data_IF_611474656746
#
_entry.id   IF_611474656746
#
_cell.length_a   1.000
_cell.length_b   1.000
_cell.length_c   1.000
_cell.angle_alpha   90.00
_cell.angle_beta   90.00
_cell.angle_gamma   90.00
#
_symmetry.space_group_name_H-M   'P 1'
#
loop_
_entity.id
_entity.type
_entity.pdbx_description
1 polymer ?
#
# COMPACT_ATOMS: atom_id res chain seq x y z
N UNK A 1 15.19 7.77 4.18
CA UNK A 1 15.51 6.96 3.05
C UNK A 1 15.22 6.20 1.87
N UNK A 2 15.47 6.92 0.89
CA UNK A 2 14.24 5.83 -0.06
C UNK A 2 14.74 4.37 -0.79
N UNK A 3 13.71 3.70 -0.34
CA UNK A 3 13.70 2.52 -0.43
C UNK A 3 12.77 2.27 -1.89
N UNK A 4 13.57 2.10 -3.11
CA UNK A 4 12.99 2.49 -4.39
C UNK A 4 13.54 1.17 -5.17
N UNK A 5 14.47 -0.05 -4.53
CA UNK A 5 14.29 -1.37 -5.26
C UNK A 5 14.42 -2.43 -3.86
N UNK A 6 14.48 -3.88 -4.69
CA UNK A 6 14.91 -4.88 -4.12
C UNK A 6 16.28 -4.98 -3.09
N UNK A 7 17.27 -4.08 -3.45
CA UNK A 7 18.32 -4.02 -3.45
C UNK A 7 18.44 -3.25 -1.88
N UNK A 8 18.03 -2.17 -2.10
CA UNK A 8 18.23 -0.98 -1.00
C UNK A 8 17.48 -1.53 -0.12
N UNK A 9 16.22 -2.18 -0.16
CA UNK A 9 15.38 -3.00 0.94
C UNK A 9 16.25 -3.69 1.34
N UNK A 10 17.23 -5.00 1.21
CA UNK A 10 17.59 -5.84 1.85
C UNK A 10 18.92 -5.33 2.92
N UNK A 11 19.12 -3.81 2.18
CA UNK A 11 20.25 -3.51 2.93
C UNK A 11 19.81 -2.89 4.53
N UNK A 12 18.40 -2.18 4.08
CA UNK A 12 17.68 -1.63 5.67
C UNK A 12 17.53 -2.60 6.17
N UNK A 13 16.72 -3.39 6.20
CA UNK A 13 16.33 -4.19 7.14
C UNK A 13 17.13 -4.92 7.84
N UNK A 14 17.19 -4.57 9.28
CA UNK A 14 17.21 -5.28 10.67
C UNK A 14 16.58 -6.82 10.93
N UNK A 15 15.25 -6.50 10.98
CA UNK A 15 14.19 -7.57 11.54
C UNK A 15 13.38 -7.56 10.67
N UNK A 16 12.20 -9.06 10.28
CA UNK A 16 11.56 -8.64 9.92
C UNK A 16 10.39 -9.79 10.35
N UNK A 17 9.18 -9.41 10.50
CA UNK A 17 8.06 -10.16 11.29
C UNK A 17 6.88 -10.76 10.71
N UNK A 18 6.29 -11.71 10.61
CA UNK A 18 5.35 -11.72 9.59
C UNK A 18 3.74 -11.42 10.01
N UNK A 19 2.88 -10.77 9.41
CA UNK A 19 1.81 -10.49 9.81
C UNK A 19 0.56 -10.87 9.47
N UNK A 20 -0.41 -11.02 9.62
CA UNK A 20 -1.51 -11.88 9.05
C UNK A 20 -1.95 -11.50 7.34
N UNK A 21 -1.72 -12.79 6.47
CA UNK A 21 -1.75 -12.49 5.15
C UNK A 21 -2.89 -12.69 4.35
N UNK A 22 -3.17 -13.17 3.34
CA UNK A 22 -4.35 -13.62 3.19
C UNK A 22 -3.82 -14.62 1.69
N UNK A 23 -5.28 -15.05 0.98
CA UNK A 23 -4.83 -15.82 0.01
C UNK A 23 -4.15 -15.36 -1.21
N UNK A 24 -3.75 -14.38 -1.24
CA UNK A 24 -3.54 -13.82 -2.64
C UNK A 24 -2.17 -13.27 -2.15
N UNK A 25 -1.64 -12.75 -0.80
CA UNK A 25 -0.18 -11.63 -0.39
C UNK A 25 -0.07 -12.18 0.61
N UNK A 26 1.05 -12.23 0.96
CA UNK A 26 1.87 -12.22 2.37
C UNK A 26 2.27 -10.92 2.53
N UNK A 27 1.84 -10.80 3.97
CA UNK A 27 2.42 -9.15 4.73
C UNK A 27 3.15 -9.51 5.57
N UNK A 28 4.41 -9.12 5.43
CA UNK A 28 5.54 -9.04 6.17
C UNK A 28 5.81 -7.33 7.19
N UNK A 29 6.28 -7.25 8.25
CA UNK A 29 6.26 -6.17 8.91
C UNK A 29 8.06 -6.25 8.99
N UNK A 30 8.70 -5.06 8.12
CA UNK A 30 10.16 -5.15 7.93
C UNK A 30 11.06 -3.82 8.90
N UNK A 31 11.49 -3.60 9.94
CA UNK A 31 12.18 -2.91 10.16
C UNK A 31 13.47 -2.41 10.09
N UNK A 32 13.52 -1.25 9.60
CA UNK A 32 15.23 -0.73 9.75
C UNK A 32 16.17 -0.88 10.14
N UNK A 33 17.16 -0.42 10.24
CA UNK A 33 18.13 0.19 10.85
C UNK A 33 18.09 1.39 11.56
N UNK A 34 16.89 2.24 10.88
CA UNK A 34 16.88 3.59 11.18
C UNK A 34 15.98 3.52 11.98
N UNK A 35 15.07 2.92 12.65
CA UNK A 35 14.22 3.02 13.65
C UNK A 35 12.81 2.83 12.58
N UNK A 36 12.33 2.93 11.00
CA UNK A 36 11.70 3.33 10.22
C UNK A 36 10.84 1.74 10.36
N UNK A 37 9.66 1.59 9.97
CA UNK A 37 8.58 0.37 9.79
C UNK A 37 8.18 0.33 8.66
N UNK A 38 7.82 -0.56 7.89
CA UNK A 38 6.97 -0.75 6.56
C UNK A 38 6.58 -2.16 6.74
N UNK A 39 5.32 -2.05 5.80
CA UNK A 39 4.54 -3.02 5.78
C UNK A 39 4.34 -3.61 4.07
N UNK A 40 5.36 -4.81 4.34
CA UNK A 40 5.66 -4.99 2.80
C UNK A 40 4.49 -6.33 2.64
N UNK A 41 3.40 -5.53 1.74
CA UNK A 41 2.92 -6.80 0.77
C UNK A 41 3.31 -7.62 -0.43
N UNK A 42 3.54 -8.93 -0.42
CA UNK A 42 4.10 -9.47 -1.71
C UNK A 42 2.87 -10.75 -2.25
N UNK A 43 2.67 -10.55 -3.47
CA UNK A 43 1.92 -11.29 -4.30
C UNK A 43 2.48 -12.73 -3.97
N UNK A 44 1.34 -13.46 -4.01
CA UNK A 44 1.40 -15.12 -4.11
C UNK A 44 0.81 -15.64 -5.42
N UNK A 45 1.60 -16.24 -6.06
CA UNK A 45 1.68 -17.00 -7.75
C UNK A 45 1.65 -15.94 -8.60
N UNK A 46 -0.25 -15.70 -9.47
CA UNK A 46 -0.68 -15.64 -10.44
C UNK A 46 -1.43 -14.03 -9.95
N UNK A 47 -1.64 -13.53 -8.60
CA UNK A 47 -2.37 -12.14 -8.19
C UNK A 47 -1.47 -11.14 -8.68
N UNK A 48 -0.81 -10.90 -9.26
CA UNK A 48 0.31 -10.03 -9.57
C UNK A 48 -0.52 -8.54 -10.09
N UNK A 49 -1.37 -8.84 -10.63
CA UNK A 49 -2.36 -7.34 -10.64
C UNK A 49 -2.93 -6.81 -10.05
N UNK A 50 -3.29 -7.23 -8.71
CA UNK A 50 -4.05 -6.61 -7.93
C UNK A 50 -3.25 -5.61 -7.03
N UNK A 51 -1.73 -5.74 -6.48
CA UNK A 51 -0.91 -4.82 -6.18
C UNK A 51 -0.65 -3.60 -7.31
N UNK A 52 -0.24 -3.64 -8.18
CA UNK A 52 -0.15 -2.62 -9.05
C UNK A 52 -1.55 -1.20 -9.00
N UNK A 53 -2.80 -2.14 -9.14
CA UNK A 53 -4.10 -1.30 -9.45
C UNK A 53 -4.08 -1.02 -7.60
N UNK A 54 -3.42 -1.42 -6.47
CA UNK A 54 -3.71 -1.09 -5.57
C UNK A 54 -2.45 0.54 -4.77
N UNK A 55 -1.31 -0.05 -5.58
CA UNK A 55 -0.91 1.07 -5.71
C UNK A 55 -1.24 2.32 -6.32
N UNK A 56 -2.01 2.22 -7.20
CA UNK A 56 -2.31 2.84 -8.50
C UNK A 56 -3.74 3.81 -7.12
N UNK A 57 -4.24 3.44 -6.85
CA UNK A 57 -5.13 3.97 -5.77
C UNK A 57 -4.32 4.50 -4.63
N UNK A 58 -3.59 4.22 -3.94
CA UNK A 58 -2.72 4.98 -2.92
C UNK A 58 -2.05 6.23 -3.59
N UNK A 59 -1.40 6.04 -5.49
CA UNK A 59 -1.26 7.63 -5.89
C UNK A 59 -2.35 9.02 -6.44
N UNK A 60 -3.75 8.22 -6.47
CA UNK A 60 -5.03 9.16 -6.32
C UNK A 60 -4.86 9.82 -5.27
N UNK A 61 -4.58 9.27 -3.98
CA UNK A 61 -4.79 9.66 -2.67
C UNK A 61 -3.53 10.55 -1.78
N UNK A 62 -2.18 10.72 -2.75
CA UNK A 62 -1.38 10.98 -2.61
C UNK A 62 -1.33 12.44 -1.59
N UNK A 63 -2.17 13.49 -2.35
CA UNK A 63 -2.69 14.82 -2.29
C UNK A 63 -3.40 14.44 -1.07
N UNK A 64 -3.42 13.67 -0.65
CA UNK A 64 -4.44 14.23 0.77
C UNK A 64 -3.85 13.44 2.13
N UNK A 65 -4.39 13.91 3.05
CA UNK A 65 -3.50 13.91 4.39
C UNK A 65 -3.93 12.20 4.73
N UNK A 66 -4.47 11.41 3.89
CA UNK A 66 -4.99 10.31 4.13
C UNK A 66 -4.46 9.03 4.11
N UNK A 67 -3.24 9.16 2.85
CA UNK A 67 -2.63 8.61 2.15
C UNK A 67 -1.15 8.42 2.87
N UNK A 68 -0.19 7.48 3.03
CA UNK A 68 0.93 7.76 2.97
C UNK A 68 1.75 7.16 2.17
N UNK A 69 3.09 7.61 1.50
CA UNK A 69 3.66 7.01 0.67
C UNK A 69 3.96 6.14 0.56
N UNK A 70 3.54 5.20 -0.52
CA UNK A 70 3.47 4.01 -0.90
C UNK A 70 4.70 3.70 -2.33
N UNK A 71 4.91 2.52 -2.10
CA UNK A 71 6.35 1.97 -3.11
C UNK A 71 6.10 0.72 -4.00
N UNK A 72 5.63 0.75 -4.89
CA UNK A 72 5.24 -0.53 -5.76
C UNK A 72 6.72 -1.07 -6.35
N UNK A 73 7.35 -2.13 -5.96
CA UNK A 73 8.69 -2.69 -6.04
C UNK A 73 8.37 -4.08 -6.65
N UNK A 74 8.74 -4.01 -8.37
CA UNK A 74 9.15 -5.32 -9.25
C UNK A 74 9.57 -5.85 -9.07
N UNK A 75 9.69 -7.47 -8.73
CA UNK A 75 11.45 -7.96 -8.75
C UNK A 75 11.18 -8.99 -10.19
N UNK A 76 12.03 -9.17 -10.02
CA UNK A 76 12.88 -9.72 -11.78
C UNK A 76 12.16 -11.24 -11.96
N UNK A 77 11.52 -12.30 -10.93
CA UNK A 77 10.96 -13.42 -10.65
C UNK A 77 9.52 -12.88 -11.32
N UNK A 78 8.94 -11.72 -11.80
CA UNK A 78 7.81 -10.80 -11.69
C UNK A 78 6.47 -11.08 -10.51
N UNK A 79 7.45 -11.53 -9.21
CA UNK A 79 6.47 -10.48 -8.07
C UNK A 79 7.02 -9.69 -7.81
N UNK A 80 5.79 -9.39 -7.07
CA UNK A 80 5.31 -7.60 -6.74
C UNK A 80 5.67 -7.35 -5.19
N UNK A 81 5.98 -6.90 -4.93
CA UNK A 81 6.16 -6.08 -3.60
C UNK A 81 5.44 -4.78 -3.42
N UNK A 82 4.68 -4.35 -2.68
CA UNK A 82 4.03 -3.06 -2.00
C UNK A 82 4.56 -2.67 -0.73
N UNK A 83 4.95 -1.82 -0.40
CA UNK A 83 5.70 -1.45 0.48
C UNK A 83 4.74 -0.30 0.74
N UNK A 84 4.51 -0.12 2.14
CA UNK A 84 4.12 1.01 2.74
C UNK A 84 3.90 1.49 4.37
N UNK A 85 4.00 2.84 4.24
CA UNK A 85 4.89 2.64 5.75
C UNK A 85 3.88 2.12 7.16
N UNK A 86 4.61 1.81 8.10
CA UNK A 86 3.85 1.40 9.33
C UNK A 86 3.11 2.17 9.53
N UNK A 87 1.66 2.18 10.32
CA UNK A 87 1.05 3.04 10.76
C UNK A 87 0.25 3.13 11.96
N UNK A 88 1.20 3.49 13.14
CA UNK A 88 0.77 2.94 14.53
C UNK A 88 -0.68 3.81 14.51
N UNK A 89 -1.32 2.58 15.30
CA UNK A 89 -2.62 2.88 15.95
C UNK A 89 -3.01 1.59 16.53
N UNK A 90 -4.26 1.35 16.72
CA UNK A 90 -5.35 0.25 17.02
C UNK A 90 -6.32 0.09 16.36
N UNK A 91 -6.67 -0.81 15.10
CA UNK A 91 -7.56 -0.85 14.49
C UNK A 91 -8.84 -1.61 15.53
N UNK A 92 -9.99 -0.42 14.69
CA UNK A 92 -11.11 -0.49 15.42
C UNK A 92 -12.15 -0.93 14.88
N UNK A 93 -13.25 -1.87 15.11
CA UNK A 93 -14.41 -2.07 14.38
C UNK A 93 -15.62 -1.76 14.99
N UNK A 94 -15.29 -0.80 16.19
CA UNK A 94 -16.76 -0.37 16.50
C UNK A 94 -16.51 1.24 16.20
N UNK A 95 -17.76 1.34 16.03
CA UNK A 95 -18.59 2.43 15.58
C UNK A 95 -18.48 3.52 16.75
N UNK A 96 -18.70 3.19 18.22
CA UNK A 96 -18.28 3.91 19.16
C UNK A 96 -17.21 4.84 19.43
N UNK A 97 -16.23 3.85 19.17
CA UNK A 97 -14.93 4.37 18.91
C UNK A 97 -13.95 5.31 18.02
N UNK A 98 -15.10 5.24 16.92
CA UNK A 98 -14.67 6.21 15.99
C UNK A 98 -15.45 7.63 16.11
N UNK A 99 -14.41 8.53 16.12
CA UNK A 99 -14.58 9.94 15.55
C UNK A 99 -15.61 9.99 14.03
N UNK A 100 -17.09 9.82 13.92
CA UNK A 100 -18.16 9.86 12.70
C UNK A 100 -17.74 10.95 12.51
N UNK A 101 -17.71 11.84 12.26
CA UNK A 101 -17.65 13.49 11.74
C UNK A 101 -16.16 13.44 10.61
N UNK A 102 -15.07 13.11 11.56
CA UNK A 102 -13.93 12.70 10.82
C UNK A 102 -13.70 11.63 9.82
N UNK A 103 -14.63 10.64 9.93
CA UNK A 103 -14.94 9.23 9.22
C UNK A 103 -15.85 9.90 7.89
N UNK A 104 -17.05 10.90 8.09
CA UNK A 104 -17.84 11.21 7.27
C UNK A 104 -16.88 12.00 6.60
N UNK A 105 -15.91 13.00 7.17
CA UNK A 105 -15.41 14.06 6.38
C UNK A 105 -14.27 13.43 4.94
N UNK A 106 -13.60 12.28 5.66
CA UNK A 106 -12.63 11.46 5.10
C UNK A 106 -13.47 10.86 3.81
N UNK A 107 -14.54 9.77 4.38
CA UNK A 107 -15.45 9.13 3.18
C UNK A 107 -15.74 10.33 1.55
N UNK A 108 -15.89 11.50 2.37
CA UNK A 108 -16.36 12.40 1.44
C UNK A 108 -15.43 13.27 0.51
N UNK A 109 -14.29 13.21 1.21
CA UNK A 109 -12.87 13.56 0.37
C UNK A 109 -12.54 12.00 -0.70
N UNK A 110 -12.66 11.27 -0.03
CA UNK A 110 -11.89 10.16 -1.01
C UNK A 110 -13.00 9.71 -1.93
N UNK A 111 -14.05 9.93 -2.15
CA UNK A 111 -15.41 9.70 -2.74
C UNK A 111 -15.48 11.16 -3.87
N UNK A 112 -15.19 12.28 -3.95
CA UNK A 112 -14.88 13.09 -4.43
C UNK A 112 -13.33 13.08 -5.74
N UNK A 113 -12.65 12.57 -4.95
CA UNK A 113 -11.10 12.06 -5.85
C UNK A 113 -11.91 10.99 -6.55
N UNK A 114 -12.24 10.03 -6.11
CA UNK A 114 -12.58 8.69 -6.64
C UNK A 114 -13.49 8.91 -8.01
N UNK A 115 -14.47 10.03 -7.93
CA UNK A 115 -15.60 10.19 -8.81
C UNK A 115 -15.12 10.48 -10.22
N UNK A 116 -13.60 11.45 -9.86
CA UNK A 116 -13.14 12.03 -11.47
C UNK A 116 -12.36 10.62 -11.82
N UNK A 117 -12.17 9.70 -11.00
CA UNK A 117 -11.10 8.85 -11.80
C UNK A 117 -12.29 7.19 -12.44
N UNK A 118 -13.31 7.38 -11.85
CA UNK A 118 -14.26 5.96 -12.11
C UNK A 118 -14.02 6.13 -13.32
N UNK A 119 -13.61 4.78 -13.93
CA UNK A 119 -13.72 4.46 -15.38
C UNK A 119 -11.83 4.17 -16.05
N UNK A 120 -11.35 5.10 -15.53
CA UNK A 120 -9.94 5.31 -16.35
C UNK A 120 -9.11 3.85 -15.77
N UNK A 121 -8.88 3.40 -15.07
CA UNK A 121 -8.33 1.70 -14.56
C UNK A 121 -8.20 0.67 -15.52
N UNK A 122 -8.92 0.76 -16.78
CA UNK A 122 -8.96 0.04 -17.32
C UNK A 122 -8.83 0.35 -18.91
N UNK A 123 -7.75 0.44 -19.37
CA UNK A 123 -6.73 0.58 -20.81
C UNK A 123 -5.46 0.34 -20.78
N UNK A 124 -5.02 -1.07 -20.91
CA UNK A 124 -3.09 -1.18 -21.64
C UNK A 124 -2.88 0.06 -22.60
N UNK A 125 -1.66 0.74 -22.28
CA UNK A 125 -1.46 1.15 -23.32
C UNK A 125 -1.63 0.27 -24.11
N UNK A 126 -1.77 0.87 -25.38
CA UNK A 126 -2.53 -0.01 -26.89
C UNK A 126 -0.87 0.62 -27.53
N UNK A 127 -0.10 -0.57 -27.49
CA UNK A 127 1.48 -0.83 -28.39
C UNK A 127 0.96 -0.99 -29.39
N UNK A 128 1.54 0.33 -30.01
CA UNK A 128 1.92 0.42 -31.39
C UNK A 128 3.23 -0.12 -31.95
#
# INVERSE_FOLDING_TARGET
MQLDSPGTLKQCIISQRPLQGGLTHDNTLLICADGSQWVCKRSLGRHQSGLATEANTYSLLANTHFALPTKLIRSDNASQMLLRPYIEGTTTTSWAQLNVEQAIHLLKAIHQITATHHGKVSSPPASF
#
